data_IF_351120951578
#
_entry.id   IF_351120951578
#
_cell.length_a   1.000
_cell.length_b   1.000
_cell.length_c   1.000
_cell.angle_alpha   90.00
_cell.angle_beta   90.00
_cell.angle_gamma   90.00
#
_symmetry.space_group_name_H-M   'P 1'
#
loop_
_entity.id
_entity.type
_entity.pdbx_description
1 polymer ?
#
# COMPACT_ATOMS: atom_id res chain seq x y z
N UNK A 1 -33.36 -8.32 3.15
CA UNK A 1 -31.90 -8.67 2.60
C UNK A 1 -32.20 -9.12 1.09
N UNK A 2 -31.63 -8.58 -0.25
CA UNK A 2 -32.09 -9.32 -1.28
C UNK A 2 -30.99 -10.65 -0.94
N UNK A 3 -31.47 -11.82 -1.41
CA UNK A 3 -30.59 -12.90 -0.94
C UNK A 3 -29.08 -13.13 -1.45
N UNK A 4 -28.25 -13.24 -1.35
CA UNK A 4 -26.58 -13.18 -1.85
C UNK A 4 -26.23 -14.60 -2.23
N UNK A 5 -27.29 -15.48 -2.32
CA UNK A 5 -26.89 -16.89 -2.73
C UNK A 5 -28.14 -17.14 -4.30
N UNK A 6 -28.93 -16.17 -4.36
CA UNK A 6 -29.47 -15.76 -5.66
C UNK A 6 -28.94 -15.02 -6.40
N UNK A 7 -27.67 -14.58 -6.42
CA UNK A 7 -26.94 -13.65 -7.33
C UNK A 7 -26.53 -14.78 -8.33
N UNK A 8 -26.90 -14.47 -9.60
CA UNK A 8 -26.40 -15.04 -11.15
C UNK A 8 -24.91 -15.00 -11.06
N UNK A 9 -24.70 -15.77 -11.97
CA UNK A 9 -23.10 -15.78 -12.20
C UNK A 9 -22.67 -14.56 -13.10
N UNK A 10 -23.01 -14.24 -14.21
CA UNK A 10 -23.34 -12.88 -14.60
C UNK A 10 -23.01 -11.41 -13.71
N UNK A 11 -24.01 -11.37 -12.47
CA UNK A 11 -24.17 -10.28 -11.39
C UNK A 11 -22.82 -10.20 -10.32
N UNK A 12 -22.68 -11.48 -10.33
CA UNK A 12 -21.22 -11.55 -9.70
C UNK A 12 -20.01 -11.23 -9.99
N UNK A 13 -19.75 -11.73 -11.16
CA UNK A 13 -18.82 -11.38 -12.19
C UNK A 13 -18.84 -9.59 -12.79
N UNK A 14 -19.54 -9.27 -12.94
CA UNK A 14 -20.46 -7.59 -12.16
C UNK A 14 -19.80 -7.05 -11.29
N UNK A 15 -20.42 -7.57 -10.13
CA UNK A 15 -19.86 -6.88 -8.68
C UNK A 15 -18.66 -7.42 -9.10
N UNK A 16 -17.55 -8.16 -8.90
CA UNK A 16 -16.35 -8.26 -9.08
C UNK A 16 -15.29 -6.88 -10.08
N UNK A 17 -16.11 -6.58 -11.30
CA UNK A 17 -15.42 -5.76 -12.24
C UNK A 17 -15.67 -4.55 -11.34
N UNK A 18 -16.96 -4.15 -10.69
CA UNK A 18 -17.00 -2.80 -10.36
C UNK A 18 -16.09 -2.55 -8.74
N UNK A 19 -15.76 -3.75 -8.28
CA UNK A 19 -14.68 -3.77 -7.42
C UNK A 19 -13.28 -3.44 -7.89
N UNK A 20 -13.18 -3.91 -9.04
CA UNK A 20 -11.61 -4.14 -9.50
C UNK A 20 -11.37 -2.20 -10.23
N UNK A 21 -12.93 -1.81 -10.68
CA UNK A 21 -12.59 -0.42 -11.13
C UNK A 21 -12.09 0.40 -9.70
N UNK A 22 -12.40 0.23 -8.60
CA UNK A 22 -12.25 1.14 -7.95
C UNK A 22 -10.79 0.84 -7.44
N UNK A 23 -9.90 -0.10 -7.07
CA UNK A 23 -8.69 -0.92 -7.03
C UNK A 23 -7.81 -0.18 -8.14
N UNK A 24 -8.53 -0.26 -9.64
CA UNK A 24 -8.04 0.39 -10.52
C UNK A 24 -7.45 2.09 -10.42
N UNK A 25 -8.78 2.42 -9.88
CA UNK A 25 -8.28 3.92 -9.96
C UNK A 25 -7.37 4.45 -8.65
N UNK A 26 -7.51 3.66 -7.78
CA UNK A 26 -6.62 4.26 -6.66
C UNK A 26 -5.38 3.27 -6.85
N UNK A 27 -4.91 2.47 -7.48
CA UNK A 27 -3.59 1.88 -7.84
C UNK A 27 -2.99 3.17 -9.19
N UNK A 28 -4.03 3.45 -10.38
CA UNK A 28 -3.61 4.48 -11.62
C UNK A 28 -3.05 5.78 -10.54
N UNK A 29 -3.91 6.25 -9.73
CA UNK A 29 -3.31 7.94 -9.07
C UNK A 29 -2.61 7.84 -8.12
N UNK A 30 -1.80 6.79 -7.55
CA UNK A 30 -0.68 6.62 -6.72
C UNK A 30 0.63 6.83 -8.32
N UNK A 31 0.47 5.38 -8.91
CA UNK A 31 1.42 5.35 -9.73
C UNK A 31 1.79 6.15 -11.03
N UNK A 32 0.73 7.47 -11.35
CA UNK A 32 0.37 8.25 -12.11
C UNK A 32 1.02 9.33 -11.76
N UNK A 33 1.10 9.70 -10.52
CA UNK A 33 1.53 10.91 -9.74
C UNK A 33 2.85 10.80 -9.67
N UNK A 34 3.39 9.92 -9.59
CA UNK A 34 4.87 9.76 -9.56
C UNK A 34 5.32 10.39 -10.39
N UNK A 35 5.00 9.89 -12.41
CA UNK A 35 5.49 10.61 -13.04
C UNK A 35 5.60 12.43 -13.34
N UNK A 36 4.23 12.75 -12.87
CA UNK A 36 3.93 13.76 -12.95
C UNK A 36 5.11 15.05 -11.62
N UNK A 37 5.61 14.60 -11.17
CA UNK A 37 6.24 15.21 -10.23
C UNK A 37 7.46 16.41 -10.75
N UNK A 38 7.75 15.81 -11.49
CA UNK A 38 8.86 17.22 -12.58
C UNK A 38 7.40 18.36 -12.85
N UNK A 39 6.53 17.99 -13.40
CA UNK A 39 5.61 18.78 -13.85
C UNK A 39 5.11 19.88 -12.79
N UNK A 40 4.72 19.07 -11.45
CA UNK A 40 4.20 19.56 -10.58
C UNK A 40 5.41 20.74 -10.00
N UNK A 41 6.84 19.94 -10.13
CA UNK A 41 8.10 21.20 -9.86
C UNK A 41 8.17 21.99 -10.32
N UNK A 42 8.07 21.84 -11.88
CA UNK A 42 8.30 23.15 -12.51
C UNK A 42 7.04 24.53 -12.15
N UNK A 43 5.58 24.01 -12.18
CA UNK A 43 3.91 24.63 -12.60
C UNK A 43 4.06 25.18 -11.18
N UNK A 44 4.13 24.42 -10.28
CA UNK A 44 3.66 25.49 -8.63
C UNK A 44 5.45 25.53 -7.79
N UNK A 45 6.29 25.67 -8.36
CA UNK A 45 7.55 25.94 -7.36
C UNK A 45 7.67 24.81 -6.29
N UNK A 46 6.84 23.46 -6.21
CA UNK A 46 7.27 22.56 -5.44
C UNK A 46 8.88 22.29 -5.36
N UNK A 47 9.56 22.67 -3.84
CA UNK A 47 10.68 22.12 -3.91
C UNK A 47 10.79 20.39 -3.30
N UNK A 48 11.62 19.50 -3.30
CA UNK A 48 11.67 18.37 -3.02
C UNK A 48 11.06 17.74 -1.55
N UNK A 49 10.62 18.66 -0.58
CA UNK A 49 9.50 18.35 0.45
C UNK A 49 8.11 18.75 -0.08
N UNK A 50 8.21 19.49 -0.97
CA UNK A 50 6.79 19.91 -1.32
C UNK A 50 6.35 18.51 -1.98
N UNK A 51 7.16 17.74 -3.10
CA UNK A 51 7.05 16.66 -3.71
C UNK A 51 6.94 15.88 -2.85
N UNK A 52 7.40 15.17 -1.79
CA UNK A 52 7.60 14.39 -1.06
C UNK A 52 6.01 14.32 -0.46
N UNK A 53 5.82 15.51 0.03
CA UNK A 53 3.97 15.58 0.80
C UNK A 53 2.67 15.05 -0.09
N UNK A 54 3.40 15.69 -1.54
CA UNK A 54 2.32 15.64 -2.53
C UNK A 54 2.12 14.06 -2.63
N UNK A 55 3.41 12.79 -2.48
CA UNK A 55 2.67 11.72 -2.66
C UNK A 55 2.19 11.16 -1.00
N UNK A 56 3.21 11.38 -0.07
CA UNK A 56 3.04 10.82 1.27
C UNK A 56 1.89 11.04 1.78
N UNK A 57 1.51 12.24 1.93
CA UNK A 57 0.28 12.59 2.99
C UNK A 57 -0.97 11.61 2.06
N UNK A 58 -1.16 11.22 0.93
CA UNK A 58 -2.22 10.55 0.37
C UNK A 58 -1.59 8.62 1.07
N UNK A 59 -0.72 8.39 1.09
CA UNK A 59 -0.16 6.71 1.29
C UNK A 59 -0.53 6.90 3.32
N UNK A 60 -0.31 8.09 3.79
CA UNK A 60 -0.27 7.88 5.33
C UNK A 60 -1.46 8.23 5.81
N UNK A 61 -1.96 9.01 5.10
CA UNK A 61 -3.61 8.98 5.23
C UNK A 61 -4.28 7.77 4.95
N UNK A 62 -4.27 7.42 3.71
CA UNK A 62 -4.72 6.06 3.08
C UNK A 62 -4.23 5.25 4.66
N UNK A 63 -3.06 4.83 4.63
CA UNK A 63 -2.47 3.56 5.83
C UNK A 63 -3.05 3.91 7.52
N UNK A 64 -3.27 5.20 7.39
CA UNK A 64 -4.22 5.47 8.88
C UNK A 64 -5.67 5.12 9.04
N UNK A 65 -6.54 5.56 7.83
CA UNK A 65 -7.66 4.62 7.91
C UNK A 65 -7.95 3.41 7.50
N UNK A 66 -7.15 2.86 6.80
CA UNK A 66 -7.30 1.18 6.30
C UNK A 66 -8.42 0.33 6.83
N UNK A 67 -7.69 0.00 8.24
CA UNK A 67 -8.72 -0.53 9.28
C UNK A 67 -9.32 0.16 9.59
N UNK A 68 -9.56 1.22 9.93
CA UNK A 68 -11.07 1.29 10.32
C UNK A 68 -12.46 1.41 9.52
N UNK A 69 -12.15 1.89 8.13
CA UNK A 69 -12.75 1.70 7.13
C UNK A 69 -12.82 0.18 7.04
N UNK A 70 -12.58 -0.58 7.53
CA UNK A 70 -13.33 -2.29 7.17
C UNK A 70 -13.80 -2.22 8.44
N UNK A 71 -13.37 -2.09 9.63
CA UNK A 71 -14.20 -1.97 10.92
C UNK A 71 -15.94 -1.36 10.65
N UNK A 72 -15.79 -0.14 9.88
CA UNK A 72 -16.92 0.66 9.44
C UNK A 72 -17.71 0.22 8.68
N UNK A 73 -17.11 -0.39 7.41
CA UNK A 73 -17.85 -0.94 6.72
C UNK A 73 -18.51 -2.64 7.10
N UNK A 74 -18.03 -3.09 8.07
CA UNK A 74 -18.68 -3.97 8.75
C UNK A 74 -19.89 -3.70 9.73
N UNK A 75 -19.73 -3.07 10.68
CA UNK A 75 -20.74 -2.57 11.32
C UNK A 75 -22.14 -1.17 10.62
N UNK A 76 -21.71 -0.64 9.51
CA UNK A 76 -22.81 0.43 8.79
C UNK A 76 -23.23 -0.17 7.38
N UNK A 77 -22.53 -1.20 6.61
CA UNK A 77 -22.75 -1.69 5.37
C UNK A 77 -21.73 -1.42 4.61
N UNK A 78 -21.14 -2.76 3.85
CA UNK A 78 -20.21 -2.59 2.76
C UNK A 78 -20.58 -1.48 1.97
N UNK A 79 -21.33 -1.58 0.98
CA UNK A 79 -22.37 -0.60 0.30
C UNK A 79 -22.06 0.19 0.70
N UNK A 80 -22.73 0.58 1.41
CA UNK A 80 -22.70 2.14 1.96
C UNK A 80 -21.52 2.68 2.27
N UNK A 81 -20.64 2.31 2.58
CA UNK A 81 -19.11 2.82 3.15
C UNK A 81 -18.28 2.97 1.42
N UNK A 82 -18.57 1.71 1.04
CA UNK A 82 -17.82 2.13 -0.55
C UNK A 82 -18.78 2.94 -1.77
N UNK A 83 -19.57 2.84 -1.46
CA UNK A 83 -20.36 4.78 -2.03
C UNK A 83 -19.76 5.83 -1.15
N UNK A 84 -19.62 5.56 -0.13
CA UNK A 84 -18.84 7.12 0.48
C UNK A 84 -17.76 7.24 0.11
N UNK A 85 -17.12 5.92 -0.12
CA UNK A 85 -15.51 6.04 -0.16
C UNK A 85 -15.18 6.64 -1.92
N UNK A 86 -15.93 6.19 -2.76
CA UNK A 86 -15.80 6.68 -4.43
C UNK A 86 -16.41 7.96 -4.49
N UNK A 87 -17.99 8.60 -3.55
CA UNK A 87 -17.93 10.24 -3.29
C UNK A 87 -16.59 10.93 -3.09
N UNK A 88 -16.19 10.36 -1.81
CA UNK A 88 -15.08 11.39 -1.33
C UNK A 88 -13.67 11.38 -2.01
N UNK A 89 -13.36 10.27 -2.69
CA UNK A 89 -12.47 9.70 -4.04
C UNK A 89 -12.09 10.69 -4.79
N UNK A 90 -13.73 10.74 -5.49
CA UNK A 90 -13.99 11.60 -6.98
C UNK A 90 -14.31 13.26 -6.58
N UNK A 91 -14.66 13.81 -5.43
CA UNK A 91 -14.82 14.68 -5.11
C UNK A 91 -13.27 15.49 -4.84
N UNK A 92 -12.10 14.24 -3.99
CA UNK A 92 -11.07 14.61 -4.07
C UNK A 92 -10.34 15.06 -4.86
N UNK A 93 -10.63 13.73 -6.11
CA UNK A 93 -9.90 13.81 -7.28
C UNK A 93 -9.71 15.40 -7.86
N UNK A 94 -11.56 15.44 -7.93
CA UNK A 94 -11.69 17.07 -8.50
C UNK A 94 -10.93 18.08 -7.99
N UNK A 95 -11.23 18.21 -6.13
CA UNK A 95 -10.14 19.29 -6.29
C UNK A 95 -8.73 19.06 -6.06
N UNK A 96 -8.32 18.17 -6.68
CA UNK A 96 -6.81 18.11 -6.26
C UNK A 96 -6.21 18.64 -8.02
N UNK A 97 -7.73 18.33 -9.21
CA UNK A 97 -7.38 18.91 -10.50
C UNK A 97 -7.69 20.69 -10.48
N UNK A 98 -8.62 21.09 -9.86
CA UNK A 98 -8.93 22.45 -9.48
C UNK A 98 -8.01 23.37 -8.64
N UNK A 99 -6.74 22.47 -7.87
CA UNK A 99 -5.83 22.85 -6.70
C UNK A 99 -5.15 24.30 -7.55
N UNK A 100 -4.68 25.28 -6.54
CA UNK A 100 -4.11 26.37 -7.11
C UNK A 100 -3.13 26.68 -6.84
N UNK A 101 -2.39 25.82 -5.86
CA UNK A 101 -1.48 25.83 -5.24
C UNK A 101 -0.77 24.56 -4.55
N UNK A 102 0.30 24.11 -4.15
CA UNK A 102 0.79 23.28 -3.78
C UNK A 102 -0.11 22.62 -2.29
N UNK A 103 -0.12 23.44 -1.51
CA UNK A 103 -0.50 23.75 -0.17
C UNK A 103 -1.91 22.81 -0.44
N UNK A 104 -2.69 23.40 -1.25
CA UNK A 104 -4.28 23.18 -1.64
C UNK A 104 -3.86 21.85 -1.96
N UNK A 105 -3.20 21.40 -3.27
CA UNK A 105 -3.12 20.26 -3.73
C UNK A 105 -2.47 18.79 -2.63
N UNK A 106 -2.00 19.13 -1.44
CA UNK A 106 -1.49 18.59 -0.52
C UNK A 106 -2.69 18.11 0.21
N UNK A 107 -3.32 19.02 0.64
CA UNK A 107 -4.62 19.16 1.29
C UNK A 107 -6.21 18.37 0.81
N UNK A 108 -5.92 18.94 -0.37
CA UNK A 108 -7.13 17.77 -1.21
C UNK A 108 -6.91 16.37 -1.49
N UNK A 109 -5.15 16.45 -1.44
CA UNK A 109 -5.22 14.39 -1.84
C UNK A 109 -4.97 14.20 -0.36
N UNK A 110 -4.93 14.37 0.96
CA UNK A 110 -5.52 14.12 2.30
C UNK A 110 -6.96 13.51 1.86
N UNK A 111 -7.77 14.69 1.83
CA UNK A 111 -9.15 14.29 1.41
C UNK A 111 -9.26 13.47 0.97
N UNK A 112 -9.18 13.50 -1.00
CA UNK A 112 -8.77 12.01 -1.79
C UNK A 112 -8.70 10.76 -0.68
N UNK A 113 -7.24 10.73 -0.17
CA UNK A 113 -6.96 9.75 0.45
C UNK A 113 -8.02 8.34 1.62
N UNK A 114 -8.78 9.90 2.51
CA UNK A 114 -9.79 9.44 3.13
C UNK A 114 -10.68 8.57 2.38
N UNK A 115 -11.01 8.90 1.19
CA UNK A 115 -12.41 8.06 0.19
C UNK A 115 -10.95 7.09 -0.04
N UNK A 116 -10.15 6.66 -0.73
CA UNK A 116 -9.08 6.13 -0.78
C UNK A 116 -9.61 4.58 -0.08
N UNK A 117 -8.82 5.12 1.41
CA UNK A 117 -9.00 4.05 2.25
C UNK A 117 -10.11 3.35 2.56
N UNK A 118 -11.27 3.81 1.91
CA UNK A 118 -12.64 2.60 2.45
C UNK A 118 -12.88 2.44 0.84
N UNK A 119 -11.99 2.51 -0.22
CA UNK A 119 -12.43 1.59 -1.31
C UNK A 119 -11.54 -0.21 -1.20
N UNK A 120 -10.13 -0.41 -0.91
CA UNK A 120 -9.75 -1.93 -1.11
C UNK A 120 -10.10 -2.47 -0.42
N UNK A 121 -10.35 -2.56 1.17
CA UNK A 121 -10.53 -3.07 2.21
C UNK A 121 -12.25 -3.31 1.98
N UNK A 122 -12.71 -2.73 2.06
CA UNK A 122 -14.28 -2.81 1.73
C UNK A 122 -14.53 -3.62 0.38
N UNK A 123 -14.24 -2.97 -0.75
CA UNK A 123 -14.02 -4.06 -2.05
C UNK A 123 -14.18 -5.61 -1.82
N UNK A 124 -12.62 -5.92 -0.85
CA UNK A 124 -12.06 -7.38 -1.00
C UNK A 124 -13.16 -7.68 0.18
N UNK A 125 -14.11 -7.14 1.19
CA UNK A 125 -15.36 -7.73 1.87
C UNK A 125 -16.54 -7.71 1.15
N UNK A 126 -16.55 -7.00 -0.11
CA UNK A 126 -17.99 -7.14 -1.23
C UNK A 126 -17.55 -8.51 -1.55
N UNK A 127 -16.34 -8.83 -2.30
CA UNK A 127 -15.53 -9.99 -3.15
C UNK A 127 -15.85 -11.30 -2.25
N UNK A 128 -15.38 -11.30 -0.92
CA UNK A 128 -15.36 -12.08 -0.38
C UNK A 128 -16.63 -13.04 -0.03
N UNK A 129 -17.43 -11.95 0.50
CA UNK A 129 -19.25 -12.23 0.73
C UNK A 129 -19.73 -12.15 -0.98
N UNK A 130 -19.59 -12.16 -2.03
CA UNK A 130 -20.53 -12.69 -3.10
C UNK A 130 -19.75 -13.81 -3.76
N UNK A 131 -18.76 -14.21 -3.40
CA UNK A 131 -18.14 -15.74 -3.91
C UNK A 131 -17.47 -16.47 -2.51
N UNK A 132 -18.72 -17.25 -2.91
CA UNK A 132 -18.52 -18.28 -1.18
C UNK A 132 -17.74 -19.77 -1.97
N UNK A 133 -18.11 -19.88 -3.01
CA UNK A 133 -17.14 -21.34 -3.16
C UNK A 133 -16.08 -21.36 -3.10
N UNK A 134 -14.85 -21.44 -2.46
CA UNK A 134 -13.71 -21.51 -2.52
C UNK A 134 -12.91 -21.48 -4.08
N UNK A 135 -13.19 -21.91 -5.10
CA UNK A 135 -12.61 -21.97 -6.07
C UNK A 135 -12.82 -20.60 -7.17
N UNK A 136 -14.24 -20.40 -6.73
CA UNK A 136 -14.53 -18.84 -7.60
C UNK A 136 -14.28 -18.05 -6.97
N UNK A 137 -14.00 -17.72 -5.18
CA UNK A 137 -13.50 -16.98 -5.04
C UNK A 137 -11.78 -16.73 -4.97
N UNK A 138 -11.08 -18.05 -4.76
CA UNK A 138 -9.53 -17.94 -5.32
C UNK A 138 -9.27 -17.24 -6.45
N UNK A 139 -10.01 -17.76 -7.88
CA UNK A 139 -10.45 -16.82 -8.77
C UNK A 139 -10.28 -15.22 -9.06
N UNK A 140 -11.98 -15.26 -8.04
CA UNK A 140 -12.06 -13.52 -8.11
C UNK A 140 -10.54 -12.46 -7.45
N UNK A 141 -9.84 -13.27 -6.27
CA UNK A 141 -8.59 -12.44 -5.57
C UNK A 141 -7.34 -12.60 -6.80
N UNK A 142 -7.62 -13.79 -8.09
CA UNK A 142 -6.55 -13.60 -8.84
C UNK A 142 -6.58 -12.79 -10.03
N UNK A 143 -7.92 -12.37 -10.34
CA UNK A 143 -8.54 -11.53 -11.18
C UNK A 143 -8.31 -10.15 -9.99
N UNK A 144 -8.68 -9.92 -9.13
CA UNK A 144 -8.09 -8.39 -8.44
C UNK A 144 -6.79 -8.59 -8.24
N UNK A 145 -5.39 -9.05 -7.55
CA UNK A 145 -4.41 -9.17 -7.64
C UNK A 145 -3.71 -9.11 -9.21
N UNK A 146 -4.27 -9.51 -10.27
CA UNK A 146 -4.17 -8.98 -11.86
C UNK A 146 -4.15 -7.44 -12.21
N UNK A 147 -5.32 -6.85 -11.27
CA UNK A 147 -5.83 -5.40 -12.09
C UNK A 147 -4.62 -4.61 -11.35
N UNK A 148 -4.60 -5.08 -9.84
CA UNK A 148 -2.74 -4.51 -9.45
C UNK A 148 -1.69 -4.00 -10.25
N UNK A 149 -1.29 -5.81 -11.19
CA UNK A 149 0.00 -5.37 -11.83
C UNK A 149 -0.36 -4.98 -12.84
N UNK A 150 -1.39 -4.98 -13.71
CA UNK A 150 -2.52 -3.93 -15.06
C UNK A 150 -1.94 -2.82 -14.34
N UNK A 151 -2.46 -2.09 -13.42
CA UNK A 151 -2.45 -0.61 -12.70
C UNK A 151 -0.87 0.07 -12.40
N UNK A 152 0.08 -1.05 -12.16
CA UNK A 152 1.38 -0.66 -12.25
C UNK A 152 2.20 -0.50 -13.69
N UNK A 153 1.90 -1.12 -14.30
CA UNK A 153 2.31 -1.00 -15.60
C UNK A 153 1.41 0.03 -16.50
N UNK A 154 0.17 0.19 -16.24
CA UNK A 154 -0.82 1.39 -17.03
C UNK A 154 -0.06 2.53 -16.26
N UNK A 155 -0.25 2.93 -14.98
CA UNK A 155 0.19 4.40 -14.50
C UNK A 155 1.00 5.39 -15.12
N UNK A 156 2.13 4.53 -14.89
CA UNK A 156 3.06 5.71 -15.98
C UNK A 156 3.32 5.94 -17.07
N UNK A 157 2.67 5.28 -17.83
CA UNK A 157 2.29 5.60 -19.53
C UNK A 157 1.33 6.34 -19.75
N UNK A 158 0.19 5.70 -18.72
CA UNK A 158 -0.76 6.80 -18.82
C UNK A 158 -1.09 7.85 -18.18
N UNK A 159 -0.36 8.04 -16.90
CA UNK A 159 0.07 9.33 -16.64
C UNK A 159 1.24 9.84 -17.04
N UNK A 160 2.17 9.38 -17.80
CA UNK A 160 3.13 10.02 -18.94
C UNK A 160 2.52 10.45 -20.20
N UNK A 161 1.62 9.93 -20.54
CA UNK A 161 0.64 10.35 -21.76
C UNK A 161 -0.44 11.71 -21.76
N UNK A 162 -0.96 11.29 -20.19
CA UNK A 162 -1.72 12.31 -19.91
C UNK A 162 -1.07 13.91 -19.23
N UNK A 163 0.18 13.86 -18.57
CA UNK A 163 0.72 14.73 -18.62
C UNK A 163 1.60 15.44 -19.68
N UNK A 164 2.12 14.87 -20.46
CA UNK A 164 2.78 15.63 -21.73
C UNK A 164 1.35 16.00 -22.44
N UNK A 165 0.55 15.51 -22.73
CA UNK A 165 -0.90 16.18 -23.77
C UNK A 165 -1.46 16.85 -22.80
N UNK A 166 -1.83 17.22 -21.83
CA UNK A 166 -3.12 17.91 -21.00
C UNK A 166 -1.96 18.45 -19.69
N UNK A 167 -1.42 18.49 -19.25
CA UNK A 167 -0.46 18.68 -17.94
C UNK A 167 -0.84 17.89 -16.35
N UNK A 168 -0.06 17.69 -15.62
CA UNK A 168 -0.29 16.77 -14.39
C UNK A 168 -2.17 16.89 -14.00
N UNK A 169 -2.57 17.89 -14.10
CA UNK A 169 -3.84 18.05 -13.61
C UNK A 169 -4.97 16.83 -14.08
N UNK A 170 -4.54 16.09 -15.55
CA UNK A 170 -5.38 15.20 -16.10
C UNK A 170 -5.31 13.82 -15.87
N UNK A 171 -4.34 13.57 -14.45
CA UNK A 171 -4.33 12.55 -14.05
C UNK A 171 -5.65 12.77 -12.72
N UNK A 172 -6.06 13.40 -12.09
CA UNK A 172 -6.62 13.55 -11.41
C UNK A 172 -8.17 13.51 -12.23
N UNK A 173 -8.44 13.89 -13.29
CA UNK A 173 -9.34 14.10 -13.78
C UNK A 173 -9.90 13.02 -14.82
N UNK A 174 -8.75 12.01 -14.55
CA UNK A 174 -9.31 10.64 -15.29
C UNK A 174 -9.81 9.80 -13.98
N UNK A 175 -9.64 10.12 -13.25
CA UNK A 175 -9.77 9.52 -11.77
C UNK A 175 -11.81 9.57 -12.08
N UNK A 176 -12.60 10.47 -12.62
CA UNK A 176 -13.73 10.93 -12.40
C UNK A 176 -14.33 10.43 -13.06
N UNK A 177 -14.40 10.21 -14.69
CA UNK A 177 -15.11 8.82 -15.58
C UNK A 177 -15.10 7.84 -15.06
N UNK A 178 -14.15 7.26 -14.74
CA UNK A 178 -14.03 5.92 -14.13
C UNK A 178 -14.41 5.63 -12.75
N UNK A 179 -14.47 6.66 -11.60
CA UNK A 179 -14.78 6.75 -10.00
C UNK A 179 -16.69 6.89 -10.28
N UNK A 180 -16.82 7.62 -10.97
CA UNK A 180 -18.71 7.78 -11.40
C UNK A 180 -19.00 6.72 -12.53
N UNK A 181 -18.71 6.22 -12.97
CA UNK A 181 -18.75 4.92 -13.60
C UNK A 181 -19.07 3.74 -12.35
N UNK A 182 -17.99 3.55 -11.41
CA UNK A 182 -18.37 2.71 -10.30
C UNK A 182 -19.08 3.20 -9.48
N UNK A 183 -19.11 4.41 -8.97
CA UNK A 183 -19.96 4.49 -8.25
C UNK A 183 -21.33 3.92 -8.46
N UNK A 184 -22.19 4.84 -10.21
CA UNK A 184 -23.25 4.91 -10.47
C UNK A 184 -23.43 2.94 -10.22
N UNK A 185 -22.98 2.25 -11.02
CA UNK A 185 -23.30 0.44 -10.88
C UNK A 185 -22.61 0.02 -9.86
N UNK A 186 -22.02 0.62 -8.71
CA UNK A 186 -22.52 0.18 -7.20
C UNK A 186 -23.89 0.17 -6.50
N UNK A 187 -24.36 1.75 -7.00
CA UNK A 187 -25.71 2.05 -6.33
C UNK A 187 -26.32 1.27 -7.04
N UNK A 188 -26.48 0.95 -8.20
CA UNK A 188 -27.60 -0.31 -8.94
C UNK A 188 -27.38 -1.85 -8.72
N UNK A 189 -26.30 -2.01 -8.76
CA UNK A 189 -26.21 -3.67 -8.46
C UNK A 189 -25.31 -4.29 -7.76
N UNK A 190 -24.71 -3.46 -7.07
CA UNK A 190 -24.00 -4.04 -5.50
C UNK A 190 -25.15 -4.46 -4.12
N UNK A 191 -25.11 -5.51 -3.95
CA UNK A 191 -26.30 -5.37 -2.75
C UNK A 191 -25.45 -5.56 -1.49
N UNK A 192 -26.41 -4.52 -0.35
CA UNK A 192 -26.15 -4.15 1.04
C UNK A 192 -25.69 -5.78 1.67
N UNK A 193 -24.31 -5.55 2.56
CA UNK A 193 -24.17 -6.42 3.39
C UNK A 193 -23.24 -5.81 4.80
N UNK A 194 -23.36 -6.59 6.04
CA UNK A 194 -22.96 -6.07 6.91
C UNK A 194 -22.25 -7.30 7.76
N UNK A 195 -21.65 -7.22 8.69
CA UNK A 195 -21.07 -8.38 9.50
C UNK A 195 -22.01 -8.91 10.30
N UNK A 196 -22.35 -10.27 10.60
CA UNK A 196 -23.27 -10.58 11.77
C UNK A 196 -22.66 -10.07 12.97
N UNK A 197 -21.40 -10.03 13.51
CA UNK A 197 -21.27 -9.49 14.62
C UNK A 197 -20.14 -8.68 13.91
N UNK A 198 -20.56 -6.98 14.16
CA UNK A 198 -19.41 -5.79 13.94
C UNK A 198 -18.65 -5.51 14.86
N UNK A 199 -17.33 -5.16 14.65
CA UNK A 199 -16.55 -4.97 15.72
C UNK A 199 -16.64 -3.45 16.18
N UNK A 200 -16.15 -2.91 17.24
CA UNK A 200 -16.71 -2.08 17.59
C UNK A 200 -15.29 -1.05 17.19
N UNK A 201 -15.56 0.43 16.93
CA UNK A 201 -14.45 1.09 16.19
C UNK A 201 -13.82 1.97 17.55
N UNK A 202 -12.50 1.57 17.60
CA UNK A 202 -11.27 2.08 18.27
C UNK A 202 -10.80 3.02 18.01
N UNK A 203 -11.42 4.63 18.36
CA UNK A 203 -11.16 5.79 17.97
C UNK A 203 -10.02 6.28 18.95
N UNK A 204 -9.51 6.00 19.68
CA UNK A 204 -7.70 6.01 20.26
C UNK A 204 -6.96 5.85 19.51
N UNK A 205 -6.90 4.35 19.47
CA UNK A 205 -5.75 3.51 18.79
C UNK A 205 -6.07 4.01 17.31
N UNK A 206 -7.35 4.54 17.16
CA UNK A 206 -6.87 5.34 15.24
C UNK A 206 -6.30 6.26 15.94
N UNK A 207 -7.10 7.45 16.64
CA UNK A 207 -5.79 8.88 16.65
C UNK A 207 -4.32 7.95 17.15
N UNK A 208 -4.17 7.19 17.99
CA UNK A 208 -2.62 7.31 18.08
C UNK A 208 -2.25 6.64 16.34
N UNK A 209 -2.65 6.28 15.81
CA UNK A 209 -1.86 5.50 14.27
C UNK A 209 -1.77 6.78 14.20
N UNK A 210 -2.59 7.93 13.31
CA UNK A 210 -2.50 8.96 12.87
C UNK A 210 -1.42 9.71 13.55
N UNK A 211 -1.48 9.86 14.95
CA UNK A 211 -0.52 10.82 15.41
C UNK A 211 0.89 10.26 15.07
N UNK A 212 0.78 9.26 15.29
CA UNK A 212 1.95 8.28 15.05
C UNK A 212 2.58 8.13 13.63
N UNK A 213 1.73 7.86 12.32
CA UNK A 213 2.45 8.18 11.35
C UNK A 213 2.27 9.35 10.83
N UNK A 214 1.75 10.38 10.77
CA UNK A 214 1.97 12.01 10.83
C UNK A 214 2.74 12.12 11.34
N UNK A 215 3.34 12.35 12.55
CA UNK A 215 4.48 12.65 13.29
C UNK A 215 5.56 12.65 12.62
N UNK A 216 5.54 11.23 12.77
CA UNK A 216 7.03 10.19 12.10
C UNK A 216 6.96 10.56 10.68
N UNK A 217 6.68 10.44 9.53
CA UNK A 217 6.57 11.15 8.06
C UNK A 217 6.86 12.60 8.38
N UNK A 218 6.02 13.32 9.04
CA UNK A 218 6.52 15.34 8.88
C UNK A 218 8.02 15.20 9.51
N UNK A 219 8.58 14.33 10.52
CA UNK A 219 9.73 14.40 11.00
C UNK A 219 10.74 13.97 10.14
N UNK A 220 10.38 13.22 9.15
CA UNK A 220 11.64 12.70 8.32
C UNK A 220 11.44 13.48 7.09
N UNK A 221 10.51 13.86 6.66
CA UNK A 221 10.43 14.49 5.47
C UNK A 221 10.71 16.23 5.81
N UNK A 222 11.01 16.67 6.92
CA UNK A 222 11.16 18.01 7.06
C UNK A 222 12.59 17.31 7.96
N UNK A 223 13.13 16.70 8.01
CA UNK A 223 14.51 16.42 8.46
C UNK A 223 15.81 17.10 7.57
N UNK A 224 15.29 16.77 6.42
CA UNK A 224 16.13 17.19 5.21
C UNK A 224 16.11 18.81 4.82
N UNK A 225 15.37 19.52 5.54
CA UNK A 225 15.26 20.73 4.99
C UNK A 225 15.61 21.30 6.27
N UNK A 226 15.10 21.36 7.59
CA UNK A 226 15.45 21.85 8.68
C UNK A 226 16.51 21.29 9.61
N UNK A 227 16.79 20.30 9.11
CA UNK A 227 17.96 19.79 9.55
C UNK A 227 17.58 19.12 10.84
N UNK A 228 18.26 18.05 11.08
CA UNK A 228 17.90 16.84 11.96
C UNK A 228 17.70 17.03 13.49
N UNK A 229 18.56 18.18 13.66
CA UNK A 229 18.91 18.88 14.88
C UNK A 229 17.27 20.19 15.26
N UNK A 230 16.73 20.56 14.58
CA UNK A 230 15.78 21.32 14.49
C UNK A 230 14.97 20.71 16.08
N UNK A 231 14.30 21.81 16.70
CA UNK A 231 13.51 21.35 18.04
C UNK A 231 11.97 21.32 17.78
N UNK A 232 11.73 21.45 16.61
CA UNK A 232 10.85 21.15 15.60
C UNK A 232 10.64 19.67 15.48
N UNK A 233 11.47 19.43 15.01
CA UNK A 233 11.62 17.48 14.94
C UNK A 233 12.14 16.96 15.68
N UNK A 234 12.65 17.62 16.76
CA UNK A 234 13.13 16.50 17.78
C UNK A 234 11.45 16.37 18.70
N UNK A 235 10.99 17.11 18.78
CA UNK A 235 9.26 17.25 19.01
C UNK A 235 8.52 16.39 18.63
N UNK A 236 8.80 16.40 17.19
CA UNK A 236 7.74 15.48 16.17
C UNK A 236 8.20 13.87 16.56
N UNK A 237 9.43 13.42 16.67
CA UNK A 237 9.89 12.41 16.86
C UNK A 237 9.59 12.27 18.55
N UNK A 238 9.91 12.79 18.85
CA UNK A 238 9.47 12.87 20.37
C UNK A 238 7.72 12.44 20.60
N UNK A 239 7.12 13.15 20.14
CA UNK A 239 5.15 13.10 19.43
C UNK A 239 5.22 11.42 19.11
N UNK A 240 5.92 10.74 17.92
CA UNK A 240 5.70 9.31 17.25
C UNK A 240 5.82 8.80 18.60
N UNK A 241 7.48 8.52 19.37
CA UNK A 241 7.20 7.40 20.62
C UNK A 241 6.76 7.98 21.27
N UNK A 242 5.78 8.79 21.91
CA UNK A 242 4.74 8.69 22.85
C UNK A 242 3.67 8.43 22.11
N UNK A 243 3.27 7.97 20.66
CA UNK A 243 2.08 7.74 20.06
C UNK A 243 2.45 6.38 20.30
N UNK A 244 3.14 5.78 19.77
CA UNK A 244 3.83 4.37 19.66
C UNK A 244 3.68 3.76 21.00
N UNK A 245 4.15 4.36 21.83
CA UNK A 245 4.07 3.63 23.50
C UNK A 245 2.78 3.73 23.67
N UNK A 246 1.85 4.90 23.83
CA UNK A 246 0.72 4.72 24.26
C UNK A 246 0.06 3.71 23.52
N UNK A 247 0.17 3.61 22.41
CA UNK A 247 -0.41 2.50 21.43
C UNK A 247 0.01 1.06 21.93
N UNK A 248 1.03 1.19 21.83
CA UNK A 248 1.46 -0.55 22.58
C UNK A 248 1.08 -0.59 24.23
N UNK A 249 0.77 0.01 24.80
CA UNK A 249 0.46 -0.05 26.18
C UNK A 249 -1.33 -0.15 25.98
N UNK A 250 -1.90 0.41 25.51
CA UNK A 250 -3.65 0.71 24.86
C UNK A 250 -3.89 -0.51 24.61
N UNK A 251 -3.00 -0.80 23.01
CA UNK A 251 -3.94 -2.17 22.48
C UNK A 251 -4.26 -3.29 23.04
N UNK A 252 -3.24 -3.44 23.77
CA UNK A 252 -3.51 -4.69 24.73
C UNK A 252 -4.23 -5.33 25.69
N UNK A 253 -5.05 -3.74 26.07
CA UNK A 253 -5.94 -4.04 27.38
C UNK A 253 -7.72 -3.58 26.91
N UNK A 254 -7.62 -3.45 25.63
CA UNK A 254 -8.74 -3.32 24.57
C UNK A 254 -9.46 -4.98 24.40
N UNK A 255 -10.16 -5.17 24.51
CA UNK A 255 -11.19 -5.79 23.77
C UNK A 255 -11.53 -6.48 22.70
N UNK A 256 -11.58 -5.55 21.74
CA UNK A 256 -11.22 -5.43 20.28
C UNK A 256 -10.46 -4.21 19.79
N UNK A 257 -8.88 -4.19 19.64
CA UNK A 257 -8.33 -3.34 19.50
C UNK A 257 -7.99 -3.33 18.21
N UNK A 258 -7.63 -2.08 17.34
CA UNK A 258 -7.79 -1.68 16.25
C UNK A 258 -6.48 -2.91 15.68
N UNK A 259 -5.23 -2.65 16.39
CA UNK A 259 -4.33 -3.57 15.96
C UNK A 259 -4.17 -4.54 16.97
N UNK A 260 -4.08 -5.67 16.62
CA UNK A 260 -3.64 -7.08 17.28
C UNK A 260 -2.52 -7.68 17.61
N UNK A 261 -2.21 -6.85 17.96
CA UNK A 261 -0.79 -6.85 18.76
C UNK A 261 -0.33 -8.37 19.26
N UNK A 262 -1.55 -9.41 19.49
CA UNK A 262 -0.92 -10.54 19.62
C UNK A 262 -0.09 -10.90 18.61
N UNK A 263 -0.71 -10.91 17.27
CA UNK A 263 -0.27 -11.74 16.06
C UNK A 263 1.38 -11.58 15.95
N UNK A 264 1.88 -10.28 16.93
CA UNK A 264 2.98 -10.15 16.12
C UNK A 264 3.89 -11.12 16.86
N UNK A 265 3.44 -11.92 18.09
CA UNK A 265 4.28 -13.22 18.82
C UNK A 265 4.57 -14.15 17.90
N UNK A 266 3.76 -14.10 16.83
CA UNK A 266 3.99 -14.94 15.56
C UNK A 266 5.35 -14.23 14.45
N UNK A 267 6.43 -15.27 14.54
CA UNK A 267 7.43 -14.89 14.43
C UNK A 267 6.92 -14.36 12.01
N UNK A 268 6.10 -15.44 11.72
CA UNK A 268 6.09 -15.61 10.27
C UNK A 268 4.85 -14.13 9.95
N UNK A 269 4.09 -13.83 11.02
CA UNK A 269 3.19 -12.84 10.84
C UNK A 269 4.17 -11.39 10.89
N UNK A 270 5.02 -11.30 12.09
CA UNK A 270 5.91 -10.13 12.24
C UNK A 270 6.98 -10.44 10.91
N UNK A 271 7.24 -11.01 10.87
CA UNK A 271 7.86 -11.27 9.55
C UNK A 271 6.98 -10.35 8.09
N UNK A 272 6.45 -11.04 7.74
CA UNK A 272 5.28 -10.44 6.98
C UNK A 272 5.07 -9.12 7.41
N UNK A 273 5.23 -8.32 7.83
CA UNK A 273 4.81 -7.24 8.53
C UNK A 273 5.89 -6.09 7.84
N UNK A 274 7.15 -6.86 8.56
CA UNK A 274 8.72 -6.03 8.02
C UNK A 274 9.05 -6.36 7.16
N UNK A 275 8.59 -7.46 6.42
CA UNK A 275 8.92 -7.63 4.37
C UNK A 275 7.91 -6.80 4.07
N UNK A 276 6.83 -6.54 4.34
CA UNK A 276 5.78 -5.47 3.38
C UNK A 276 6.45 -4.00 3.56
N UNK A 277 6.98 -3.62 4.84
CA UNK A 277 7.39 -2.37 4.91
C UNK A 277 8.76 -2.20 4.14
N UNK A 278 9.65 -3.17 3.91
CA UNK A 278 10.36 -2.92 3.41
C UNK A 278 10.84 -2.94 1.84
N UNK A 279 10.12 -3.73 1.32
CA UNK A 279 9.36 -4.10 -0.05
C UNK A 279 9.07 -2.93 -0.46
N UNK A 280 7.95 -2.22 0.31
CA UNK A 280 7.47 -1.16 -0.42
C UNK A 280 7.81 0.33 0.11
N UNK A 281 8.76 0.46 1.02
CA UNK A 281 9.54 1.01 1.23
C UNK A 281 10.80 1.20 -0.23
N UNK A 282 11.39 0.22 -0.64
CA UNK A 282 12.17 0.30 -2.04
C UNK A 282 11.36 0.90 -3.18
N UNK A 283 9.81 0.27 -3.25
CA UNK A 283 9.00 0.39 -4.13
C UNK A 283 8.78 1.85 -4.01
N UNK A 284 8.43 2.76 -3.27
CA UNK A 284 7.58 4.17 -3.04
C UNK A 284 9.03 5.10 -3.55
N UNK A 285 10.25 4.88 -2.99
CA UNK A 285 11.63 5.25 -2.85
C UNK A 285 12.48 5.29 -4.37
N UNK A 286 12.33 3.87 -4.87
CA UNK A 286 12.62 3.57 -6.37
C UNK A 286 11.53 4.37 -7.02
N UNK A 287 9.97 4.74 -7.22
CA UNK A 287 9.34 5.41 -8.15
C UNK A 287 9.59 7.09 -7.96
N UNK A 288 10.02 7.37 -6.75
CA UNK A 288 9.91 8.85 -6.54
C UNK A 288 11.79 8.90 -7.07
N UNK A 289 12.29 8.67 -6.78
CA UNK A 289 13.59 8.52 -7.58
C UNK A 289 14.36 8.64 -8.63
N UNK A 290 13.40 7.49 -9.49
CA UNK A 290 13.54 7.24 -10.86
C UNK A 290 12.85 8.15 -11.42
N UNK A 291 12.24 8.73 -11.10
CA UNK A 291 11.32 9.87 -11.65
C UNK A 291 11.79 10.81 -12.36
N UNK A 292 12.42 11.34 -11.09
CA UNK A 292 13.26 12.51 -10.61
C UNK A 292 14.32 12.22 -11.63
N UNK A 293 15.26 10.94 -11.74
CA UNK A 293 16.37 10.54 -12.56
C UNK A 293 16.02 11.31 -14.45
N UNK A 294 14.47 9.86 -14.32
CA UNK A 294 14.76 10.06 -15.54
C UNK A 294 14.18 11.47 -16.47
N UNK A 295 13.66 12.37 -15.84
CA UNK A 295 12.98 13.60 -16.31
C UNK A 295 13.86 15.12 -15.95
N UNK A 296 14.33 15.17 -14.86
CA UNK A 296 14.92 16.19 -14.46
C UNK A 296 16.90 15.81 -15.33
N UNK A 297 17.48 14.13 -14.91
CA UNK A 297 18.66 14.41 -15.34
C UNK A 297 18.96 13.81 -16.68
N UNK A 298 17.59 13.57 -17.19
CA UNK A 298 18.02 12.37 -18.51
C UNK A 298 17.39 13.35 -19.37
N UNK A 299 16.80 14.53 -18.91
CA UNK A 299 15.77 14.92 -19.88
C UNK A 299 14.77 14.07 -20.58
N UNK A 300 14.33 13.62 -19.65
CA UNK A 300 12.95 12.36 -20.82
C UNK A 300 11.69 13.41 -20.81
N UNK A 301 11.04 13.45 -21.98
CA UNK A 301 9.83 13.45 -21.50
C UNK A 301 8.96 12.95 -20.34
N UNK A 302 7.74 12.97 -19.68
CA UNK A 302 6.81 12.36 -18.84
C UNK A 302 6.75 10.97 -19.79
N UNK A 303 6.02 11.13 -21.04
CA UNK A 303 5.91 9.74 -21.68
C UNK A 303 6.76 8.72 -21.71
N UNK A 304 7.77 8.88 -21.86
CA UNK A 304 8.84 8.88 -22.69
C UNK A 304 9.48 7.70 -20.61
N UNK A 305 9.93 8.69 -20.37
CA UNK A 305 9.82 8.56 -18.36
C UNK A 305 8.95 7.26 -18.34
N UNK A 306 7.63 7.21 -18.35
CA UNK A 306 6.84 6.10 -18.08
C UNK A 306 6.65 4.97 -19.08
N UNK A 307 7.37 4.91 -20.45
CA UNK A 307 7.80 3.92 -21.01
C UNK A 307 9.05 2.74 -20.33
N UNK A 308 9.87 3.97 -19.69
CA UNK A 308 11.16 3.03 -19.53
C UNK A 308 11.29 2.59 -18.62
N UNK A 309 9.83 2.67 -17.84
CA UNK A 309 9.10 1.35 -16.47
C UNK A 309 8.42 0.25 -16.94
N UNK A 310 8.26 0.20 -18.23
CA UNK A 310 7.73 -0.92 -18.87
C UNK A 310 8.44 -2.48 -18.57
N UNK A 311 9.86 -2.29 -18.43
CA UNK A 311 10.63 -3.71 -18.04
C UNK A 311 10.36 -4.27 -16.85
N UNK A 312 10.58 -3.09 -15.88
CA UNK A 312 9.89 -3.39 -14.31
C UNK A 312 8.44 -3.72 -14.09
N UNK A 313 7.85 -3.43 -15.28
CA UNK A 313 6.43 -3.86 -14.87
C UNK A 313 5.96 -4.58 -15.29
N UNK A 314 6.56 -5.12 -16.28
CA UNK A 314 6.33 -6.69 -17.29
C UNK A 314 6.52 -7.98 -16.27
N UNK A 315 7.94 -7.24 -16.22
CA UNK A 315 8.57 -8.36 -14.62
C UNK A 315 7.39 -8.45 -13.58
N UNK A 316 7.38 -7.67 -13.01
CA UNK A 316 5.90 -7.88 -11.77
C UNK A 316 4.68 -8.58 -12.18
N UNK A 317 4.53 -8.12 -13.24
CA UNK A 317 3.09 -8.84 -13.72
C UNK A 317 3.42 -10.69 -13.93
N UNK A 318 4.69 -10.91 -14.74
CA UNK A 318 4.97 -12.43 -14.72
C UNK A 318 5.10 -12.88 -13.78
N UNK A 319 5.97 -12.48 -12.68
CA UNK A 319 6.33 -12.85 -11.47
C UNK A 319 5.45 -13.24 -10.22
N UNK A 320 4.71 -12.11 -10.16
CA UNK A 320 3.45 -12.18 -9.35
C UNK A 320 2.94 -13.05 -9.09
N UNK A 321 2.33 -14.12 -9.73
CA UNK A 321 1.79 -15.36 -10.09
C UNK A 321 2.25 -16.63 -9.99
N UNK A 322 3.83 -16.15 -10.68
CA UNK A 322 4.70 -17.30 -10.43
C UNK A 322 4.95 -17.13 -8.89
N UNK A 323 4.97 -16.07 -8.04
CA UNK A 323 5.54 -16.47 -7.00
C UNK A 323 4.15 -16.70 -6.31
N UNK A 324 3.13 -16.36 -6.33
CA UNK A 324 2.13 -17.43 -5.67
C UNK A 324 2.00 -18.89 -6.49
N UNK A 325 2.50 -19.39 -7.84
CA UNK A 325 2.51 -20.79 -7.66
C UNK A 325 3.79 -21.26 -6.66
N UNK A 326 4.97 -20.71 -6.83
CA UNK A 326 5.98 -21.21 -5.80
C UNK A 326 5.21 -21.26 -4.57
N UNK A 327 4.74 -19.99 -3.76
CA UNK A 327 4.71 -20.12 -2.65
C UNK A 327 3.56 -21.31 -2.20
N UNK A 328 2.60 -21.80 -3.09
CA UNK A 328 1.76 -23.31 -2.96
C UNK A 328 2.32 -24.53 -2.94
N UNK A 329 3.89 -24.49 -3.65
CA UNK A 329 4.58 -25.90 -4.01
C UNK A 329 5.41 -26.15 -3.20
N UNK A 330 6.39 -24.91 -3.22
CA UNK A 330 7.73 -24.83 -2.15
C UNK A 330 7.56 -23.93 -1.00
N UNK A 331 6.40 -24.02 -0.80
CA UNK A 331 6.04 -22.60 0.22
C UNK A 331 7.13 -20.98 0.06
N UNK A 332 6.77 -20.13 1.26
CA UNK A 332 6.89 -18.50 1.00
C UNK A 332 8.66 -18.68 1.34
N UNK A 333 9.16 -19.31 1.19
CA UNK A 333 10.70 -19.47 1.46
C UNK A 333 11.61 -19.03 0.69
N UNK A 334 11.81 -19.79 -0.56
CA UNK A 334 12.39 -19.12 -1.20
C UNK A 334 12.12 -17.91 -2.46
N UNK A 335 10.92 -17.80 -2.83
CA UNK A 335 9.88 -16.36 -3.45
C UNK A 335 10.84 -15.70 -2.76
N UNK A 336 10.07 -15.32 -1.20
CA UNK A 336 11.03 -14.17 -0.57
C UNK A 336 12.54 -13.91 -0.56
N UNK A 337 13.51 -15.27 -0.05
CA UNK A 337 14.83 -15.25 -0.41
C UNK A 337 14.83 -14.45 -1.77
N UNK A 338 14.63 -15.00 -2.93
CA UNK A 338 15.15 -14.45 -4.32
C UNK A 338 14.43 -13.45 -4.17
N UNK A 339 13.26 -13.32 -4.01
CA UNK A 339 12.66 -11.52 -3.91
C UNK A 339 14.00 -10.49 -3.14
N UNK A 340 14.24 -11.09 -2.06
CA UNK A 340 15.62 -9.89 -1.17
C UNK A 340 16.82 -9.80 -1.86
N UNK A 341 17.36 -10.70 -2.77
CA UNK A 341 18.28 -11.19 -3.47
C UNK A 341 17.80 -9.84 -4.48
N UNK A 342 17.29 -9.92 -5.54
CA UNK A 342 16.42 -9.20 -6.95
C UNK A 342 16.42 -7.93 -6.64
N UNK A 343 15.99 -7.62 -5.24
CA UNK A 343 15.80 -6.00 -4.95
C UNK A 343 17.40 -5.65 -4.39
N UNK A 344 17.96 -6.23 -3.85
CA UNK A 344 18.92 -5.63 -3.30
C UNK A 344 20.07 -5.34 -4.44
N UNK A 345 19.95 -6.61 -5.36
CA UNK A 345 21.07 -6.60 -6.89
C UNK A 345 20.19 -5.61 -7.76
N UNK A 346 18.93 -4.69 -7.52
CA UNK A 346 18.17 -4.00 -8.34
C UNK A 346 18.72 -2.71 -7.96
N UNK A 347 18.73 -2.65 -6.54
CA UNK A 347 19.10 -1.20 -6.07
C UNK A 347 20.75 -0.75 -6.23
N UNK A 348 21.58 -2.17 -6.05
CA UNK A 348 22.87 -2.05 -6.36
C UNK A 348 23.57 -1.82 -7.57
N UNK A 349 22.34 -2.14 -8.49
CA UNK A 349 22.64 -1.62 -10.25
C UNK A 349 22.04 -0.48 -10.87
N UNK A 350 21.14 0.05 -9.71
CA UNK A 350 20.83 1.67 -9.46
C UNK A 350 21.70 2.30 -9.18
N UNK A 351 22.87 2.26 -8.55
CA UNK A 351 23.83 3.08 -7.90
C UNK A 351 25.16 3.61 -9.16
N UNK A 352 25.36 4.64 -9.04
CA UNK A 352 26.44 5.50 -10.27
C UNK A 352 25.68 5.58 -11.70
N UNK A 353 24.34 5.15 -11.69
CA UNK A 353 24.12 5.86 -12.81
C UNK A 353 23.98 7.46 -13.33
N UNK A 354 24.48 7.82 -14.40
CA UNK A 354 24.42 9.04 -15.07
C UNK A 354 23.13 9.22 -16.30
N UNK A 355 23.83 10.17 -16.30
CA UNK A 355 22.65 11.03 -17.74
C UNK A 355 23.11 9.79 -19.14
N UNK A 356 24.57 9.75 -19.23
CA UNK A 356 24.77 8.80 -20.32
C UNK A 356 25.07 7.59 -20.31
N UNK A 357 24.33 6.28 -19.26
CA UNK A 357 23.95 4.98 -18.95
C UNK A 357 23.39 4.27 -19.84
N UNK A 358 24.09 3.88 -20.67
CA UNK A 358 23.14 2.86 -21.89
C UNK A 358 21.49 2.15 -21.12
N UNK A 359 20.81 2.45 -21.70
CA UNK A 359 19.73 1.63 -21.86
C UNK A 359 19.30 0.37 -21.42
N UNK A 360 20.45 -0.42 -21.97
CA UNK A 360 20.01 -1.93 -21.87
C UNK A 360 20.95 -1.79 -20.45
N UNK A 361 21.70 -1.20 -19.86
CA UNK A 361 22.21 -1.43 -18.17
C UNK A 361 20.94 -0.61 -17.47
N UNK A 362 20.01 0.03 -17.88
CA UNK A 362 19.00 0.74 -17.35
C UNK A 362 17.90 -0.22 -16.77
N UNK A 363 17.45 -1.06 -18.20
CA UNK A 363 16.72 -2.31 -18.29
C UNK A 363 16.95 -2.89 -17.62
N UNK A 364 18.37 -3.76 -17.40
CA UNK A 364 18.93 -4.58 -16.74
C UNK A 364 18.34 -4.74 -15.29
N UNK A 365 18.76 -3.36 -14.72
CA UNK A 365 18.41 -2.92 -13.54
C UNK A 365 16.80 -2.90 -12.69
N UNK A 366 16.05 -2.51 -13.60
CA UNK A 366 14.76 -2.46 -13.99
C UNK A 366 14.02 -3.96 -13.61
N UNK A 367 14.28 -4.75 -14.96
CA UNK A 367 14.14 -6.27 -14.55
C UNK A 367 14.36 -6.62 -13.59
N UNK A 368 15.15 -7.14 -13.24
CA UNK A 368 16.15 -7.07 -11.86
C UNK A 368 15.33 -6.77 -10.40
N UNK A 369 15.07 -5.43 -10.65
CA UNK A 369 14.19 -4.79 -9.32
C UNK A 369 12.70 -5.81 -9.88
N UNK A 370 12.06 -5.45 -10.58
CA UNK A 370 10.85 -5.53 -11.41
C UNK A 370 10.40 -7.14 -10.99
N UNK A 371 11.48 -7.97 -11.07
CA UNK A 371 11.52 -9.31 -10.84
C UNK A 371 11.43 -9.83 -9.30
N UNK A 372 12.52 -9.06 -8.17
CA UNK A 372 12.45 -8.99 -6.46
C UNK A 372 11.24 -8.53 -6.26
N UNK A 373 10.07 -7.16 -6.59
CA UNK A 373 8.65 -6.88 -6.27
C UNK A 373 7.79 -7.91 -6.95
N UNK A 374 7.91 -8.55 -7.75
CA UNK A 374 7.01 -9.31 -8.08
C UNK A 374 7.27 -10.56 -7.46
N UNK A 375 8.10 -11.05 -6.61
CA UNK A 375 8.08 -12.50 -6.32
C UNK A 375 7.57 -12.14 -4.88
N UNK A 376 7.62 -10.75 -4.44
CA UNK A 376 7.30 -11.16 -3.18
C UNK A 376 6.07 -10.60 -2.28
N UNK A 377 4.97 -10.40 -3.33
CA UNK A 377 3.73 -9.98 -2.27
C UNK A 377 3.06 -10.94 -1.95
N UNK A 378 2.69 -12.26 -2.93
CA UNK A 378 2.55 -13.64 -2.49
C UNK A 378 2.90 -14.05 -1.08
N UNK A 379 4.51 -14.50 -1.13
CA UNK A 379 4.32 -14.80 0.10
C UNK A 379 4.02 -13.99 1.72
N UNK A 380 4.11 -12.46 1.26
CA UNK A 380 4.16 -11.65 2.39
C UNK A 380 2.38 -12.15 2.99
N UNK A 381 1.56 -12.01 1.82
CA UNK A 381 -0.38 -12.13 1.99
C UNK A 381 -0.18 -13.44 2.66
N UNK A 382 0.43 -14.83 2.18
CA UNK A 382 0.65 -16.11 2.57
C UNK A 382 0.75 -16.20 4.39
N UNK A 383 2.04 -15.02 4.65
CA UNK A 383 2.77 -15.56 5.67
C UNK A 383 2.25 -14.98 6.53
N UNK A 384 1.30 -13.55 6.54
CA UNK A 384 0.71 -12.65 7.46
C UNK A 384 -0.51 -13.77 7.97
N UNK A 385 -1.33 -14.69 6.99
CA UNK A 385 -2.28 -15.09 7.35
C UNK A 385 -2.07 -16.55 7.72
N UNK A 386 -0.95 -17.08 7.79
CA UNK A 386 -0.66 -18.72 8.24
C UNK A 386 -0.45 -19.12 9.38
N UNK A 387 -1.39 -19.98 9.81
CA UNK A 387 -2.13 -20.24 11.12
C UNK A 387 -2.46 -19.73 11.95
N UNK A 388 -3.23 -18.59 11.44
CA UNK A 388 -4.42 -17.20 11.99
C UNK A 388 -5.96 -18.31 11.91
N UNK A 389 -6.36 -17.83 12.64
CA UNK A 389 -7.90 -18.62 12.74
C UNK A 389 -8.70 -18.00 11.23
N UNK A 390 -9.55 -18.92 10.53
CA UNK A 390 -9.94 -18.60 9.53
C UNK A 390 -10.96 -16.97 10.14
N UNK A 391 -11.57 -16.73 11.06
CA UNK A 391 -12.30 -15.74 11.75
C UNK A 391 -11.13 -14.08 11.56
N UNK A 392 -10.12 -14.74 11.66
CA UNK A 392 -8.77 -12.98 11.99
C UNK A 392 -8.21 -12.92 11.05
N UNK A 393 -8.37 -14.31 9.95
CA UNK A 393 -7.57 -13.58 8.80
C UNK A 393 -7.68 -12.34 7.79
N UNK A 394 -8.65 -11.55 7.91
CA UNK A 394 -9.22 -10.92 7.52
C UNK A 394 -8.48 -9.65 8.20
N UNK A 395 -7.98 -9.60 9.04
CA UNK A 395 -7.62 -8.54 10.09
C UNK A 395 -6.02 -8.99 10.31
N UNK A 396 -5.28 -9.90 10.08
CA UNK A 396 -3.78 -10.00 9.70
C UNK A 396 -3.51 -9.55 8.66
N UNK A 397 -5.00 -9.64 7.30
CA UNK A 397 -4.22 -9.31 5.86
C UNK A 397 -4.43 -8.25 5.82
N UNK A 398 -5.12 -7.11 6.68
CA UNK A 398 -5.59 -5.97 6.78
C UNK A 398 -4.26 -5.24 7.24
N UNK A 399 -3.98 -5.58 7.91
CA UNK A 399 -2.73 -5.23 9.34
C UNK A 399 -1.18 -5.44 8.36
N UNK A 400 -1.15 -6.40 7.20
CA UNK A 400 0.32 -6.60 6.54
C UNK A 400 -0.18 -5.19 5.10
N UNK A 401 -1.63 -5.09 5.16
CA UNK A 401 -1.86 -4.41 3.98
C UNK A 401 -1.50 -3.15 4.63
N UNK A 402 -1.60 -2.53 5.85
CA UNK A 402 -0.96 -1.18 6.61
C UNK A 402 0.21 -0.84 6.72
N UNK A 403 0.96 -2.46 6.62
CA UNK A 403 2.34 -2.26 6.69
C UNK A 403 3.29 -1.82 4.90
N UNK A 404 2.16 -2.34 4.28
CA UNK A 404 2.57 -1.87 2.56
C UNK A 404 2.48 -0.20 2.45
N UNK A 405 1.46 -0.03 2.72
CA UNK A 405 1.37 1.81 2.51
C UNK A 405 1.90 3.01 3.33
N UNK A 406 2.65 1.70 5.23
CA UNK A 406 3.42 2.47 5.59
C UNK A 406 5.04 2.37 5.25
N UNK A 407 5.17 1.18 4.59
CA UNK A 407 7.01 1.21 4.00
C UNK A 407 6.80 1.88 2.69
N UNK A 408 5.58 2.26 1.90
CA UNK A 408 5.94 3.04 0.74
C UNK A 408 5.92 4.58 0.54
N UNK A 409 5.18 5.00 1.58
CA UNK A 409 5.37 6.38 2.69
C UNK A 409 6.65 6.56 2.86
N UNK A 410 7.06 5.60 3.96
CA UNK A 410 8.69 6.02 4.48
C UNK A 410 9.82 6.24 3.63
N UNK A 411 9.13 5.24 2.61
CA UNK A 411 10.39 5.01 1.28
C UNK A 411 10.62 6.27 0.42
N UNK A 412 9.19 7.03 0.39
CA UNK A 412 9.60 7.94 -0.55
C UNK A 412 10.08 8.97 0.87
N UNK A 413 9.37 9.07 2.12
CA UNK A 413 9.68 10.43 2.95
C UNK A 413 12.04 10.19 3.25
N UNK A 414 12.24 8.49 3.29
CA UNK A 414 13.90 8.62 3.35
C UNK A 414 14.18 9.27 2.41
N UNK A 415 13.80 8.90 1.43
CA UNK A 415 14.92 8.85 -0.31
C UNK A 415 14.72 10.42 -0.44
N UNK A 416 13.29 10.74 -0.38
CA UNK A 416 13.26 12.09 -0.74
C UNK A 416 14.58 13.11 0.01
N UNK A 417 14.48 12.74 1.34
CA UNK A 417 15.04 13.73 2.49
C UNK A 417 16.83 13.35 1.89
N UNK A 418 17.06 12.12 1.58
CA UNK A 418 18.80 11.58 1.21
C UNK A 418 18.69 12.32 0.12
N UNK A 419 17.73 12.50 -0.87
CA UNK A 419 18.25 13.64 -2.25
C UNK A 419 18.03 14.70 -1.93
N UNK A 420 17.27 15.38 -0.76
CA UNK A 420 17.46 17.09 -0.61
C UNK A 420 18.73 17.21 0.40
N UNK A 421 19.81 16.39 0.53
CA UNK A 421 20.78 16.70 1.38
C UNK A 421 22.09 16.53 0.00
N UNK A 422 21.78 16.26 -1.32
CA UNK A 422 22.57 16.00 -2.59
C UNK A 422 23.39 14.79 -2.91
N UNK A 423 22.77 14.19 -1.99
CA UNK A 423 23.43 12.12 -2.54
C UNK A 423 22.59 11.46 -2.93
N UNK A 424 22.06 11.73 -4.36
CA UNK A 424 21.22 10.73 -4.85
C UNK A 424 22.22 8.88 -4.89
N UNK A 425 23.13 8.63 -4.83
CA UNK A 425 23.01 7.63 -4.88
C UNK A 425 23.26 7.17 -3.69
N UNK A 426 23.12 7.46 -2.40
CA UNK A 426 22.88 7.60 -1.47
C UNK A 426 20.88 7.22 -1.38
N UNK A 427 20.79 7.71 -2.24
CA UNK A 427 18.99 6.96 -2.13
C UNK A 427 19.14 5.59 -2.78
N UNK A 428 19.87 5.44 -4.04
CA UNK A 428 19.63 3.89 -4.46
C UNK A 428 20.53 3.05 -3.09
N UNK A 429 21.23 3.13 -2.25
CA UNK A 429 21.72 2.50 -1.81
C UNK A 429 20.80 2.33 -0.29
N UNK A 430 19.71 3.43 -0.20
CA UNK A 430 19.09 2.88 0.57
C UNK A 430 17.77 1.98 0.31
N UNK A 431 17.35 1.69 -1.25
CA UNK A 431 16.78 0.54 -1.91
C UNK A 431 17.26 -0.50 -1.74
N UNK A 432 18.77 -0.68 -2.12
CA UNK A 432 19.76 -2.22 -1.68
C UNK A 432 19.23 -2.89 -0.46
N UNK A 433 19.39 -1.25 0.49
CA UNK A 433 19.28 -1.65 2.15
C UNK A 433 17.96 -2.50 2.29
N UNK A 434 17.06 -1.70 1.58
CA UNK A 434 15.42 -2.39 1.35
C UNK A 434 15.54 -3.78 1.83
N UNK A 435 15.70 -4.02 0.18
CA UNK A 435 16.27 -5.46 0.06
C UNK A 435 16.84 -6.41 0.47
N UNK A 436 17.92 -6.24 1.09
CA UNK A 436 18.79 -6.69 2.23
C UNK A 436 17.86 -6.89 3.85
N UNK A 437 17.30 -5.99 4.25
CA UNK A 437 16.00 -6.43 4.85
C UNK A 437 14.99 -6.96 4.59
N UNK A 438 14.47 -7.33 3.16
CA UNK A 438 13.59 -8.46 3.06
C UNK A 438 14.32 -9.43 2.87
N UNK A 439 15.71 -9.66 2.73
CA UNK A 439 15.94 -11.16 2.53
C UNK A 439 16.33 -11.31 3.73
N UNK A 440 16.64 -10.64 5.10
CA UNK A 440 17.43 -11.00 6.30
C UNK A 440 15.85 -10.97 6.79
N UNK A 441 14.84 -10.47 6.98
CA UNK A 441 13.51 -11.29 7.70
C UNK A 441 13.04 -12.74 7.26
N UNK A 442 12.83 -12.15 5.41
CA UNK A 442 12.79 -13.78 4.50
C UNK A 442 13.28 -15.24 5.47
N UNK A 443 14.56 -14.90 5.63
CA UNK A 443 15.50 -15.85 6.23
C UNK A 443 15.06 -16.37 7.31
N UNK A 444 14.94 -15.05 8.23
CA UNK A 444 14.53 -15.48 10.14
C UNK A 444 13.09 -16.13 10.20
N UNK A 445 12.23 -15.71 8.95
CA UNK A 445 10.81 -15.78 9.79
C UNK A 445 10.04 -16.90 8.50
N UNK A 446 10.78 -17.64 7.72
CA UNK A 446 10.08 -18.65 7.09
C UNK A 446 10.80 -19.66 7.14
N UNK A 447 11.50 -20.12 8.38
CA UNK A 447 11.96 -21.35 8.74
C UNK A 447 11.31 -22.53 10.00
N UNK A 448 11.73 -23.08 10.26
CA UNK A 448 11.21 -24.01 11.02
C UNK A 448 11.01 -23.72 12.38
N UNK A 449 11.51 -22.67 13.03
CA UNK A 449 11.54 -22.16 13.95
C UNK A 449 10.35 -21.25 14.09
N UNK A 450 10.26 -20.89 12.93
CA UNK A 450 9.42 -19.50 13.04
C UNK A 450 8.11 -19.99 12.66
N UNK A 451 7.63 -21.56 12.25
CA UNK A 451 6.10 -22.13 12.15
C UNK A 451 5.71 -22.10 13.35
N UNK A 452 7.27 -22.70 14.54
CA UNK A 452 7.06 -23.16 15.72
C UNK A 452 6.40 -22.06 16.33
N UNK A 453 6.56 -20.86 16.38
CA UNK A 453 6.75 -19.81 17.02
C UNK A 453 4.68 -19.32 16.21
N UNK A 454 4.03 -19.60 15.21
CA UNK A 454 2.84 -19.42 15.11
C UNK A 454 1.90 -20.24 15.83
N UNK A 455 2.81 -21.84 15.33
CA UNK A 455 1.45 -22.61 16.30
C UNK A 455 1.31 -22.46 18.14
N UNK A 456 3.09 -22.15 18.50
CA UNK A 456 2.44 -21.70 19.93
C UNK A 456 1.54 -20.37 20.04
N UNK A 457 1.42 -19.45 19.24
CA UNK A 457 1.02 -17.82 19.10
C UNK A 457 -0.33 -18.40 18.77
N UNK A 458 -0.55 -19.22 18.21
CA UNK A 458 -2.56 -19.92 17.83
C UNK A 458 -2.87 -20.40 18.88
N UNK A 459 -1.88 -21.59 19.74
CA UNK A 459 -2.27 -22.37 20.72
C UNK A 459 -2.94 -21.33 22.11
N UNK A 460 -2.24 -20.05 22.29
CA UNK A 460 -2.32 -18.96 23.47
C UNK A 460 -3.64 -17.99 23.02
N UNK A 461 -4.05 -17.75 21.59
CA UNK A 461 -5.04 -16.70 21.27
C UNK A 461 -6.00 -18.01 21.54
N UNK A 462 -6.36 -19.17 21.16
CA UNK A 462 -7.34 -19.86 20.89
C UNK A 462 -7.76 -20.45 22.42
N UNK A 463 -6.80 -20.39 23.74
CA UNK A 463 -6.71 -20.92 25.07
C UNK A 463 -7.42 -18.90 25.69
N UNK A 464 -6.72 -17.97 24.98
CA UNK A 464 -7.37 -16.42 25.32
C UNK A 464 -8.93 -16.62 25.27
N UNK A 465 -9.60 -16.69 24.25
CA UNK A 465 -10.41 -16.62 23.31
C UNK A 465 -11.33 -17.50 23.89
N UNK A 466 -11.17 -19.12 24.50
CA UNK A 466 -11.97 -19.80 25.16
C UNK A 466 -12.55 -19.37 26.80
N UNK A 467 -10.96 -18.36 27.19
CA UNK A 467 -11.65 -18.10 28.56
C UNK A 467 -12.09 -16.59 28.52
N UNK A 468 -12.55 -15.74 27.55
CA UNK A 468 -13.23 -14.79 27.95
C UNK A 468 -14.75 -14.78 27.77
N UNK A 469 -15.23 -15.89 27.35
CA UNK A 469 -16.89 -15.95 27.99
C UNK A 469 -16.73 -16.31 29.45
N UNK A 470 -16.22 -17.12 30.47
CA UNK A 470 -15.92 -17.08 31.64
C UNK A 470 -15.49 -15.80 32.23
N UNK A 471 -15.31 -15.04 31.92
CA UNK A 471 -14.59 -13.96 32.66
C UNK A 471 -15.49 -12.74 32.59
N UNK A 472 -16.73 -12.90 31.77
CA UNK A 472 -18.12 -11.75 31.56
C UNK A 472 -19.50 -12.32 32.03
N UNK A 473 -19.14 -13.24 32.82
CA UNK A 473 -20.47 -14.30 33.14
C UNK A 473 -20.25 -13.67 34.97
N UNK A 474 -19.04 -13.13 35.31
CA UNK A 474 -18.77 -13.28 36.94
C UNK A 474 -18.48 -11.31 37.11
#
# INVERSE_FOLDING_TARGET
MPDIDALSRPRRLLVLSICCMSLLIVSLDVTALNVALPSLQRELGADVSGLQWTVDIYTVVLASFLLLSGSTADRVGRRRVFKTGLVLFVAGSLLCALAPSLGWLIAFRAFQAIGGSMLNPVAMSIITNTFRDPKELARAIGVWGGVVGISMALGPILGGALVASFGWRAIFWLNLPIGLAALLLTARYVPESCAAHPRRLDVVGQLLVIVLLGSLTFGIIEGGHDGWGSPLLLICFGIAIAALACLLWYEPRRREPLLELRFFRSAPFSGAFAIALAAFAGLGGFLFLNTLYLQNERGLGAFDAGLHLLPMAAMTLVFAPLSGYLVSHVGPRLPVLLSGVAITAGGVLLTGLTEDTSLAYLFTAYVTFGIGFGLVNAPITNTAVTGMPRSRSGVAAGIASTGRQVGSALGVAVVGTVLATGSRDTGWWVLAGCGVLVLVFGALTTGRWARRTAESAMARIAEEDAAEPARSAG
#
